data_IF_901844172282
#
_entry.id   IF_901844172282
#
_cell.length_a   1.000
_cell.length_b   1.000
_cell.length_c   1.000
_cell.angle_alpha   90.00
_cell.angle_beta   90.00
_cell.angle_gamma   90.00
#
_symmetry.space_group_name_H-M   'P 1'
#
loop_
_entity.id
_entity.type
_entity.pdbx_description
1 polymer ?
#
# COMPACT_ATOMS: atom_id res chain seq x y z
N UNK A 1 22.91 -14.58 -2.15
CA UNK A 1 23.36 -15.59 -3.33
C UNK A 1 22.22 -16.22 -3.63
N UNK A 2 21.62 -15.79 -4.79
CA UNK A 2 20.24 -17.01 -5.14
C UNK A 2 20.98 -18.27 -5.84
N UNK A 3 19.92 -19.39 -5.17
CA UNK A 3 20.17 -20.81 -5.43
C UNK A 3 19.87 -20.42 -6.71
N UNK A 4 20.71 -21.24 -7.62
CA UNK A 4 20.28 -22.05 -9.29
C UNK A 4 19.06 -22.98 -9.19
N UNK A 5 19.01 -23.70 -8.28
CA UNK A 5 17.86 -24.65 -7.89
C UNK A 5 16.38 -24.15 -7.49
N UNK A 6 16.52 -22.88 -7.13
CA UNK A 6 15.17 -21.80 -7.13
C UNK A 6 14.78 -21.82 -8.32
N UNK A 7 15.80 -20.95 -9.29
CA UNK A 7 15.33 -20.95 -10.49
C UNK A 7 14.86 -22.02 -11.19
N UNK A 8 15.49 -23.33 -11.09
CA UNK A 8 15.45 -23.87 -12.20
C UNK A 8 13.84 -25.02 -11.57
N UNK A 9 13.72 -24.88 -10.26
CA UNK A 9 12.58 -25.93 -9.88
C UNK A 9 10.87 -24.84 -10.01
N UNK A 10 10.98 -23.32 -10.41
CA UNK A 10 10.20 -22.41 -10.36
C UNK A 10 9.37 -22.83 -11.61
N UNK A 11 7.62 -22.89 -11.20
CA UNK A 11 6.56 -22.87 -12.06
C UNK A 11 6.90 -21.93 -13.12
N UNK A 12 7.07 -20.50 -12.69
CA UNK A 12 6.66 -19.83 -13.38
C UNK A 12 7.88 -19.05 -14.59
N UNK A 13 8.83 -20.05 -14.37
CA UNK A 13 9.92 -19.74 -15.42
C UNK A 13 9.96 -19.90 -17.01
N UNK A 14 10.55 -18.39 -17.23
CA UNK A 14 9.92 -18.48 -19.07
C UNK A 14 11.45 -18.90 -19.96
N UNK A 15 11.65 -19.96 -20.61
CA UNK A 15 12.95 -19.69 -21.43
C UNK A 15 13.09 -18.65 -22.39
N UNK A 16 13.68 -17.77 -22.49
CA UNK A 16 14.31 -16.96 -23.72
C UNK A 16 14.76 -17.50 -24.81
N UNK A 17 14.14 -17.71 -25.80
CA UNK A 17 14.49 -18.02 -27.02
C UNK A 17 15.57 -17.59 -27.76
N UNK A 18 15.89 -15.90 -27.04
CA UNK A 18 17.05 -15.23 -27.65
C UNK A 18 18.54 -15.47 -27.06
N UNK A 19 18.10 -16.51 -26.02
CA UNK A 19 19.87 -16.90 -25.32
C UNK A 19 19.56 -18.45 -24.94
N UNK A 20 20.90 -19.11 -25.12
CA UNK A 20 21.08 -20.44 -25.09
C UNK A 20 20.87 -20.76 -23.81
N UNK A 21 20.14 -21.41 -23.01
CA UNK A 21 20.30 -21.91 -21.72
C UNK A 21 19.96 -21.33 -20.71
N UNK A 22 19.39 -20.03 -21.13
CA UNK A 22 18.72 -18.89 -20.50
C UNK A 22 17.20 -18.95 -19.79
N UNK A 23 17.01 -18.90 -18.94
CA UNK A 23 15.43 -19.01 -17.93
C UNK A 23 15.65 -17.61 -17.09
N UNK A 24 14.47 -17.20 -17.21
CA UNK A 24 14.04 -15.77 -16.72
C UNK A 24 12.87 -16.57 -15.46
N UNK A 25 12.61 -16.23 -14.16
CA UNK A 25 12.36 -15.88 -13.22
C UNK A 25 11.45 -14.87 -13.08
N UNK A 26 10.34 -14.24 -13.10
CA UNK A 26 10.06 -12.71 -13.13
C UNK A 26 9.59 -12.62 -11.76
N UNK A 27 10.53 -12.32 -10.59
CA UNK A 27 9.95 -12.72 -9.29
C UNK A 27 9.62 -11.34 -8.86
N UNK A 28 8.27 -10.86 -9.78
CA UNK A 28 7.29 -9.49 -9.30
C UNK A 28 6.79 -9.59 -7.68
N UNK A 29 7.32 -8.76 -7.04
CA UNK A 29 7.00 -8.92 -5.59
C UNK A 29 5.42 -8.60 -5.11
N UNK A 30 4.75 -8.24 -6.24
CA UNK A 30 3.45 -8.53 -5.94
C UNK A 30 2.63 -9.91 -6.68
N UNK A 31 2.75 -10.31 -7.16
CA UNK A 31 2.19 -11.55 -7.35
C UNK A 31 0.84 -10.89 -8.33
N UNK A 32 1.15 -9.93 -8.82
CA UNK A 32 -0.38 -8.99 -9.72
C UNK A 32 0.37 -9.12 -10.83
N UNK A 33 -0.26 -10.19 -11.73
CA UNK A 33 -0.38 -9.81 -13.20
C UNK A 33 -1.53 -8.84 -13.36
N UNK A 34 -0.87 -7.54 -14.37
CA UNK A 34 -1.79 -6.69 -14.82
C UNK A 34 -3.28 -6.75 -15.71
N UNK A 35 -3.00 -8.25 -16.43
CA UNK A 35 -4.17 -8.84 -16.76
C UNK A 35 -4.58 -9.95 -16.27
N UNK A 36 -4.44 -10.08 -14.73
CA UNK A 36 -5.65 -10.95 -14.04
C UNK A 36 -6.62 -10.26 -13.79
N UNK A 37 -7.57 -10.76 -13.80
CA UNK A 37 -9.17 -10.38 -13.39
C UNK A 37 -9.13 -9.72 -12.28
N UNK A 38 -9.04 -8.71 -11.48
CA UNK A 38 -9.78 -8.35 -10.17
C UNK A 38 -10.20 -9.74 -9.09
N UNK A 39 -9.39 -10.16 -8.35
CA UNK A 39 -10.28 -10.91 -7.40
C UNK A 39 -11.87 -10.58 -6.63
N UNK A 40 -11.80 -9.12 -6.62
CA UNK A 40 -12.93 -8.43 -5.99
C UNK A 40 -13.54 -7.64 -7.41
N UNK A 41 -14.26 -8.29 -7.81
CA UNK A 41 -15.13 -8.05 -8.57
C UNK A 41 -16.18 -6.91 -8.71
N UNK A 42 -16.80 -6.49 -7.51
CA UNK A 42 -17.61 -5.32 -6.98
C UNK A 42 -16.94 -4.57 -5.46
N UNK A 43 -16.53 -4.02 -5.13
CA UNK A 43 -15.57 -3.75 -3.83
C UNK A 43 -16.95 -3.08 -3.11
N UNK A 44 -17.58 -3.65 -2.26
CA UNK A 44 -18.69 -3.13 -1.34
C UNK A 44 -18.48 -1.40 -1.29
N UNK A 45 -17.29 -1.03 -1.23
CA UNK A 45 -17.07 0.58 -1.50
C UNK A 45 -16.84 1.07 -1.99
N UNK A 46 -17.01 2.02 -2.97
CA UNK A 46 -16.24 2.58 -4.29
C UNK A 46 -15.10 3.17 -3.84
N UNK A 47 -14.14 2.64 -4.30
CA UNK A 47 -12.49 2.19 -4.19
C UNK A 47 -11.78 3.42 -5.86
N UNK A 48 -11.14 4.23 -5.69
CA UNK A 48 -10.20 5.00 -6.68
C UNK A 48 -8.67 4.57 -6.11
N UNK A 49 -8.21 4.43 -7.57
CA UNK A 49 -6.64 4.39 -7.04
C UNK A 49 -5.60 5.02 -7.96
N UNK A 50 -4.99 6.17 -7.44
CA UNK A 50 -3.67 6.80 -8.17
C UNK A 50 -2.61 6.21 -9.05
N UNK A 51 -2.29 5.43 -10.11
CA UNK A 51 -1.15 5.03 -9.84
C UNK A 51 -0.23 6.00 -10.97
N UNK A 52 1.16 6.02 -10.89
CA UNK A 52 2.01 6.50 -11.84
C UNK A 52 3.15 6.14 -11.62
N UNK A 53 3.95 5.64 -12.99
CA UNK A 53 5.33 5.46 -12.88
C UNK A 53 6.10 6.65 -12.74
N UNK A 54 6.32 7.87 -13.07
CA UNK A 54 6.61 8.98 -12.90
C UNK A 54 6.30 9.31 -11.30
N UNK A 55 7.31 9.62 -10.58
CA UNK A 55 6.98 10.63 -9.45
C UNK A 55 7.03 12.31 -9.72
N UNK A 56 5.98 13.15 -8.98
CA UNK A 56 6.17 14.27 -8.94
C UNK A 56 5.08 15.11 -9.96
N UNK A 57 4.28 14.41 -10.70
CA UNK A 57 2.92 14.42 -11.32
C UNK A 57 1.11 14.80 -10.59
N UNK A 58 1.84 15.13 -9.67
CA UNK A 58 0.50 15.72 -8.50
C UNK A 58 -0.89 14.63 -8.31
N UNK A 59 -0.42 13.24 -8.31
CA UNK A 59 -1.43 12.44 -7.74
C UNK A 59 -2.11 12.63 -6.68
N UNK A 60 -1.01 13.19 -5.45
CA UNK A 60 -1.94 13.51 -3.86
C UNK A 60 -2.83 14.52 -3.94
N UNK A 61 -1.68 15.42 -4.32
CA UNK A 61 -2.48 17.02 -4.76
C UNK A 61 -4.44 16.96 -5.19
N UNK A 62 -3.74 16.04 -6.79
CA UNK A 62 -5.51 16.06 -7.16
C UNK A 62 -6.47 15.04 -6.52
N UNK A 63 -5.98 13.97 -5.62
CA UNK A 63 -6.95 13.52 -4.59
C UNK A 63 -7.06 13.90 -3.44
N UNK A 64 -5.95 14.52 -2.65
CA UNK A 64 -6.50 15.52 -2.06
C UNK A 64 -7.67 16.58 -1.84
N UNK A 65 -7.97 17.26 -3.35
CA UNK A 65 -8.70 18.13 -4.11
C UNK A 65 -10.12 17.78 -3.96
N UNK A 66 -9.85 16.68 -4.87
CA UNK A 66 -11.01 15.81 -5.34
C UNK A 66 -11.69 15.39 -4.07
N UNK A 67 -11.33 14.46 -3.02
CA UNK A 67 -11.84 14.04 -1.59
C UNK A 67 -12.20 15.23 -1.02
N UNK A 68 -11.75 16.73 -0.80
CA UNK A 68 -12.17 17.56 -0.67
C UNK A 68 -13.46 17.71 -1.09
N UNK A 69 -13.46 17.69 -2.53
CA UNK A 69 -14.76 18.52 -3.16
C UNK A 69 -16.10 17.16 -2.95
N UNK A 70 -15.74 15.96 -2.88
CA UNK A 70 -16.56 15.03 -2.16
C UNK A 70 -17.27 15.15 -1.00
N UNK A 71 -15.92 15.61 0.17
CA UNK A 71 -16.49 16.15 1.51
C UNK A 71 -17.48 17.17 0.96
N UNK A 72 -17.39 18.43 0.33
CA UNK A 72 -18.50 19.33 0.38
C UNK A 72 -20.14 18.60 -0.36
N UNK A 73 -19.87 17.50 -0.95
CA UNK A 73 -21.25 16.75 -1.16
C UNK A 73 -21.03 15.78 -0.25
N UNK A 74 -21.47 15.89 0.95
CA UNK A 74 -21.68 15.44 1.86
C UNK A 74 -21.26 13.54 2.42
N UNK A 75 -20.05 13.49 1.34
CA UNK A 75 -19.87 11.66 1.52
C UNK A 75 -18.46 11.86 2.24
N UNK A 76 -18.40 10.63 2.99
CA UNK A 76 -17.31 10.33 3.72
C UNK A 76 -15.89 9.58 3.31
N UNK A 77 -14.66 10.11 3.72
CA UNK A 77 -14.24 9.43 2.72
C UNK A 77 -12.78 9.37 3.29
N UNK A 78 -12.17 7.87 2.62
CA UNK A 78 -10.61 7.46 3.76
C UNK A 78 -9.38 7.43 2.59
N UNK A 79 -8.72 8.74 2.40
CA UNK A 79 -7.62 8.50 1.81
C UNK A 79 -6.18 7.89 2.30
N UNK A 80 -6.11 6.64 1.62
CA UNK A 80 -5.08 5.93 2.01
C UNK A 80 -3.27 5.85 0.97
N UNK A 81 -2.53 6.33 2.22
CA UNK A 81 -1.25 6.95 1.35
C UNK A 81 -0.65 5.66 1.13
N UNK A 82 -0.48 5.07 -0.38
CA UNK A 82 0.20 3.68 -0.38
C UNK A 82 1.96 4.29 -1.38
N UNK A 83 1.80 4.78 -1.07
CA UNK A 83 3.42 5.45 -1.96
C UNK A 83 4.55 5.36 -0.42
N UNK A 84 4.38 3.86 -0.30
CA UNK A 84 5.59 3.93 1.19
C UNK A 84 6.94 4.49 0.77
N UNK A 85 7.48 4.68 -0.43
CA UNK A 85 8.53 4.66 -0.44
C UNK A 85 8.84 6.26 -0.13
N UNK A 86 7.90 6.83 -1.11
CA UNK A 86 7.78 8.65 -1.15
C UNK A 86 6.41 9.47 -0.43
N UNK A 87 6.05 8.80 0.75
CA UNK A 87 5.13 9.24 1.01
C UNK A 87 4.84 10.57 1.35
N UNK A 88 3.59 11.00 1.40
CA UNK A 88 3.39 12.84 1.00
C UNK A 88 1.78 13.28 1.60
N UNK A 89 0.78 12.48 1.55
CA UNK A 89 -0.48 12.36 1.98
C UNK A 89 -0.37 13.19 3.19
N UNK A 90 0.40 12.92 4.46
CA UNK A 90 0.13 13.00 5.47
C UNK A 90 0.67 15.03 5.81
N UNK A 91 1.82 14.94 5.37
CA UNK A 91 2.23 16.55 5.11
C UNK A 91 1.32 17.82 4.27
N UNK A 92 0.44 16.79 3.03
CA UNK A 92 -0.57 18.01 3.00
C UNK A 92 -2.00 18.21 3.65
N UNK A 93 -1.98 17.35 4.00
CA UNK A 93 -3.62 17.29 4.69
C UNK A 93 -3.89 17.17 6.33
N UNK A 94 -2.67 16.75 7.22
CA UNK A 94 -2.45 16.92 8.31
C UNK A 94 -1.68 17.95 9.20
N UNK A 95 -2.22 18.50 10.14
CA UNK A 95 -1.43 19.43 11.16
C UNK A 95 -0.19 18.10 11.72
N UNK A 96 0.42 18.73 12.09
CA UNK A 96 1.57 17.75 12.85
C UNK A 96 1.17 17.12 14.06
N UNK A 97 0.06 18.01 14.77
CA UNK A 97 -0.58 17.61 16.02
C UNK A 97 -1.55 16.79 15.78
N UNK A 98 -1.97 16.60 14.61
CA UNK A 98 -2.90 16.10 13.80
C UNK A 98 -2.68 14.69 13.00
N UNK A 99 -1.50 14.39 13.13
CA UNK A 99 -0.78 13.12 13.05
C UNK A 99 -0.93 12.10 13.49
N UNK A 100 -1.12 11.00 13.32
CA UNK A 100 -1.76 9.92 14.27
C UNK A 100 -0.44 9.12 14.44
N UNK A 101 -0.64 8.25 15.64
CA UNK A 101 0.55 7.55 16.28
C UNK A 101 1.33 6.78 15.47
N UNK A 102 0.55 5.80 14.43
CA UNK A 102 1.02 5.00 13.83
C UNK A 102 0.32 4.98 12.40
N UNK A 103 1.10 4.40 11.10
CA UNK A 103 0.61 4.19 9.64
C UNK A 103 0.00 3.22 9.26
N UNK A 104 0.29 3.03 7.97
CA UNK A 104 0.06 2.04 7.22
C UNK A 104 0.97 0.66 7.23
N UNK A 105 2.16 1.29 7.24
CA UNK A 105 3.50 0.20 7.30
C UNK A 105 3.48 -0.16 8.72
N UNK A 106 2.46 0.44 9.69
CA UNK A 106 2.64 -0.29 11.19
C UNK A 106 1.56 -1.12 10.69
N UNK A 107 0.06 -0.76 10.37
CA UNK A 107 -0.65 -2.01 10.49
C UNK A 107 -0.56 -3.15 9.40
N UNK A 108 0.17 -2.91 8.11
CA UNK A 108 0.93 -3.86 7.29
C UNK A 108 1.66 -4.68 7.87
N UNK A 109 2.61 -4.49 8.82
CA UNK A 109 3.69 -5.26 9.52
C UNK A 109 2.80 -6.14 10.75
N UNK A 110 2.13 -5.45 11.38
CA UNK A 110 1.03 -6.34 12.18
C UNK A 110 0.02 -7.08 11.45
N UNK A 111 -0.40 -6.92 10.89
CA UNK A 111 -1.14 -7.77 9.52
C UNK A 111 -0.57 -9.23 9.27
N UNK A 112 0.80 -9.04 9.13
CA UNK A 112 1.69 -10.24 8.73
C UNK A 112 1.72 -11.24 9.94
N UNK A 113 1.41 -11.19 11.32
CA UNK A 113 1.53 -11.83 12.56
C UNK A 113 0.23 -12.27 13.07
N UNK A 114 -1.37 -11.99 12.04
CA UNK A 114 -2.29 -12.03 12.62
C UNK A 114 -2.93 -11.64 13.87
N UNK A 115 -2.65 -10.39 13.98
CA UNK A 115 -3.06 -8.96 15.39
C UNK A 115 -3.95 -8.84 15.14
N UNK A 116 -4.87 -8.77 16.06
CA UNK A 116 -6.37 -8.39 15.85
C UNK A 116 -6.13 -5.96 14.86
N UNK A 117 -6.58 -6.16 14.02
CA UNK A 117 -5.78 -5.19 13.27
C UNK A 117 -7.30 -4.10 13.55
N UNK A 118 -7.99 -4.21 13.66
CA UNK A 118 -9.19 -3.25 13.75
C UNK A 118 -8.52 -1.83 15.17
N UNK A 119 -8.41 -2.31 16.14
CA UNK A 119 -7.88 -1.14 17.14
C UNK A 119 -6.56 -0.40 16.82
N UNK A 120 -5.84 -0.86 15.85
CA UNK A 120 -4.82 -0.58 15.24
C UNK A 120 -5.16 0.21 14.46
N UNK A 121 -5.66 -0.17 13.46
CA UNK A 121 -6.54 0.42 12.17
C UNK A 121 -6.89 2.31 12.66
N UNK A 122 -7.99 2.33 13.74
CA UNK A 122 -8.29 3.87 14.44
C UNK A 122 -7.01 4.26 15.11
N UNK A 123 -5.99 3.61 15.49
CA UNK A 123 -4.63 4.23 15.81
C UNK A 123 -4.14 4.96 14.63
N UNK A 124 -4.41 4.51 13.72
CA UNK A 124 -3.79 4.70 12.52
C UNK A 124 -4.71 6.06 11.17
N UNK A 125 -5.88 6.56 11.44
CA UNK A 125 -6.41 7.27 11.47
C UNK A 125 -6.38 8.59 12.10
N UNK A 126 -6.74 9.94 10.96
CA UNK A 126 -6.73 10.82 11.48
C UNK A 126 -7.90 11.96 10.87
N UNK A 127 -8.49 12.83 11.11
CA UNK A 127 -9.46 13.37 10.83
C UNK A 127 -8.63 14.56 10.04
N UNK A 128 -9.28 14.74 8.81
CA UNK A 128 -8.33 16.08 8.11
C UNK A 128 -8.87 17.38 8.30
N UNK A 129 -8.27 18.75 8.82
CA UNK A 129 -9.16 19.57 9.27
C UNK A 129 -9.54 20.47 7.95
N UNK A 130 -9.44 20.24 6.78
CA UNK A 130 -10.00 21.15 5.80
C UNK A 130 -11.27 20.38 5.92
N UNK A 131 -12.09 19.18 6.39
CA UNK A 131 -13.11 18.68 5.87
C UNK A 131 -14.12 19.08 7.37
N UNK A 132 -13.29 19.99 8.37
CA UNK A 132 -14.19 20.38 9.57
C UNK A 132 -15.42 20.99 9.53
N UNK A 133 -15.47 21.77 8.31
CA UNK A 133 -16.74 22.58 8.34
C UNK A 133 -17.27 21.83 6.93
N UNK A 134 -17.41 20.93 6.61
CA UNK A 134 -17.71 20.58 5.42
C UNK A 134 -18.65 19.37 5.99
N UNK A 135 -19.73 18.92 5.31
CA UNK A 135 -21.01 18.15 5.58
C UNK A 135 -20.21 16.52 5.55
N UNK A 136 -19.38 15.93 4.88
CA UNK A 136 -18.72 15.04 4.75
C UNK A 136 -17.46 15.20 5.61
N UNK A 137 -16.49 14.17 5.67
CA UNK A 137 -15.48 13.98 6.24
C UNK A 137 -14.53 13.26 5.54
N UNK A 138 -13.37 13.94 5.66
CA UNK A 138 -11.91 13.10 5.21
C UNK A 138 -11.19 12.90 6.68
N UNK A 139 -10.96 11.59 6.86
CA UNK A 139 -9.58 10.55 6.84
C UNK A 139 -8.72 10.09 6.52
N UNK A 140 -7.72 10.35 7.07
CA UNK A 140 -5.93 9.98 6.64
C UNK A 140 -5.29 8.76 6.78
N UNK A 141 -5.18 7.59 6.31
CA UNK A 141 -4.26 7.16 6.75
C UNK A 141 -3.09 6.93 6.38
N UNK A 142 -2.15 7.70 6.66
CA UNK A 142 -1.06 8.16 6.28
C UNK A 142 -0.03 6.50 6.27
N UNK A 143 1.39 6.91 5.53
CA UNK A 143 2.46 5.83 5.53
C UNK A 143 2.67 5.41 6.70
N UNK A 144 3.19 6.64 7.69
CA UNK A 144 3.70 6.25 8.96
C UNK A 144 3.24 7.42 9.41
N UNK A 145 3.32 6.90 10.97
CA UNK A 145 2.66 7.83 12.27
C UNK A 145 4.22 8.26 12.97
N UNK A 146 4.20 9.27 14.43
CA UNK A 146 4.54 10.07 15.10
C UNK A 146 5.79 9.12 15.70
N UNK A 147 4.78 7.97 16.11
CA UNK A 147 5.48 6.67 16.83
C UNK A 147 6.18 5.56 15.97
N UNK A 148 6.13 5.69 14.87
CA UNK A 148 6.73 4.73 13.96
C UNK A 148 8.07 4.65 13.87
N UNK A 149 8.87 3.33 14.36
CA UNK A 149 9.75 3.12 13.92
C UNK A 149 10.40 2.40 13.22
N UNK A 150 12.09 2.48 12.95
CA UNK A 150 12.51 1.72 12.06
C UNK A 150 11.77 1.47 11.01
N UNK A 151 10.97 2.82 10.16
CA UNK A 151 10.31 2.13 8.96
C UNK A 151 10.82 1.57 8.11
N UNK A 152 12.12 2.09 7.41
CA UNK A 152 13.10 1.24 6.13
C UNK A 152 12.76 -0.24 6.78
N UNK A 153 13.28 -0.51 8.12
CA UNK A 153 12.84 -2.07 8.11
C UNK A 153 11.35 -3.03 8.30
N UNK A 154 10.58 -1.96 8.45
CA UNK A 154 9.29 -2.41 8.52
C UNK A 154 8.83 -2.18 6.54
N UNK A 155 9.46 -1.37 5.74
CA UNK A 155 9.34 -1.86 4.11
C UNK A 155 10.06 -3.02 3.95
N UNK A 156 10.79 -3.13 4.41
CA UNK A 156 11.78 -4.10 4.10
C UNK A 156 11.06 -5.65 4.49
N UNK A 157 10.22 -5.48 5.84
CA UNK A 157 9.56 -6.96 5.66
C UNK A 157 7.78 -6.70 5.43
N UNK A 158 7.32 -5.50 4.65
CA UNK A 158 6.49 -5.44 3.70
C UNK A 158 6.37 -5.68 2.57
N UNK A 159 8.00 -5.70 1.47
CA UNK A 159 7.99 -6.34 0.35
C UNK A 159 8.85 -7.77 0.28
N UNK A 160 8.96 -8.07 1.62
CA UNK A 160 9.95 -9.65 1.61
C UNK A 160 8.42 -10.47 1.20
N UNK A 161 8.69 -11.03 0.02
CA UNK A 161 7.84 -12.52 -0.11
C UNK A 161 7.69 -12.92 1.67
N UNK A 162 6.38 -13.31 2.09
CA UNK A 162 6.25 -14.60 2.85
C UNK A 162 6.51 -15.86 2.57
N UNK A 163 7.28 -16.52 3.40
CA UNK A 163 7.64 -18.05 3.38
C UNK A 163 6.15 -18.66 3.70
N UNK A 164 5.72 -19.47 3.22
CA UNK A 164 4.34 -20.24 3.71
C UNK A 164 5.11 -21.76 4.29
N UNK A 165 5.34 -21.45 5.22
CA UNK A 165 6.11 -22.82 5.43
C UNK A 165 4.84 -24.43 5.17
N UNK A 166 3.73 -24.21 5.10
CA UNK A 166 3.00 -25.35 4.69
C UNK A 166 2.63 -25.33 3.42
N UNK A 167 2.99 -24.68 2.46
CA UNK A 167 2.97 -24.75 0.53
C UNK A 167 4.26 -24.55 0.08
N UNK A 168 5.48 -24.02 1.07
CA UNK A 168 7.01 -24.12 0.30
C UNK A 168 7.12 -23.17 -0.34
N UNK A 169 5.53 -22.62 -0.46
CA UNK A 169 6.05 -21.43 -1.40
C UNK A 169 5.73 -19.99 -1.06
N UNK A 170 6.67 -19.11 -1.58
CA UNK A 170 6.82 -17.39 -1.57
C UNK A 170 5.23 -17.06 -2.19
N UNK A 171 4.48 -16.58 -1.07
CA UNK A 171 3.12 -15.76 -1.25
C UNK A 171 3.34 -14.18 -2.25
#
# INVERSE_FOLDING_TARGET
LIDPSDVLESLDRIRLTEARNTWLVDRLLTNQDWLRESLVKNPPIPTAVAFSIKGGVGRTTAFALWAWSLARLGKNIILVDLDLEAPGIAGLLLDEDRQPDYGLADWLVEALIDQPHETLLQECLSECALSSKEPGRIRVLPAFGKKTKDYINKLGRIYMPAYAAETGQFS
#
